data_IF_155114410564
#
_entry.id   IF_155114410564
#
_cell.length_a   1.000
_cell.length_b   1.000
_cell.length_c   1.000
_cell.angle_alpha   90.00
_cell.angle_beta   90.00
_cell.angle_gamma   90.00
#
_symmetry.space_group_name_H-M   'P 1'
#
loop_
_entity.id
_entity.type
_entity.pdbx_description
1 polymer ?
#
# COMPACT_ATOMS: atom_id res chain seq x y z
N UNK A 1 24.34 -11.29 2.42
CA UNK A 1 24.04 -10.16 2.83
C UNK A 1 24.73 -8.58 3.07
N UNK A 2 25.72 -9.44 4.20
CA UNK A 2 26.47 -7.88 4.62
C UNK A 2 27.08 -7.42 3.12
N UNK A 3 27.66 -8.49 1.84
CA UNK A 3 27.86 -7.55 0.88
C UNK A 3 27.14 -6.52 0.62
N UNK A 4 25.61 -6.62 0.05
CA UNK A 4 24.85 -6.06 -0.57
C UNK A 4 24.28 -5.22 0.13
N UNK A 5 23.87 -5.08 1.74
CA UNK A 5 23.53 -4.31 2.90
C UNK A 5 24.50 -3.26 2.91
N UNK A 6 25.74 -3.27 2.88
CA UNK A 6 27.07 -2.87 3.83
C UNK A 6 27.20 -2.59 4.86
N UNK A 7 26.21 -3.41 5.90
CA UNK A 7 26.28 -3.56 7.15
C UNK A 7 27.51 -4.91 7.73
N UNK A 8 27.92 -4.59 8.32
CA UNK A 8 28.79 -5.95 9.04
C UNK A 8 28.15 -6.98 9.59
N UNK A 9 28.85 -8.28 9.24
CA UNK A 9 28.11 -9.52 9.86
C UNK A 9 27.78 -9.63 10.81
N UNK A 10 29.21 -9.39 12.18
CA UNK A 10 28.62 -9.16 13.39
C UNK A 10 27.73 -8.23 13.84
N UNK A 11 27.23 -7.23 13.17
CA UNK A 11 26.13 -6.50 13.04
C UNK A 11 24.64 -7.00 12.72
N UNK A 12 24.52 -7.68 11.25
CA UNK A 12 23.90 -8.45 11.16
C UNK A 12 23.46 -9.58 12.57
N UNK A 13 23.96 -10.45 12.53
CA UNK A 13 24.02 -11.00 13.78
C UNK A 13 23.56 -10.54 14.93
N UNK A 14 24.12 -9.44 15.18
CA UNK A 14 23.27 -8.66 16.48
C UNK A 14 21.94 -8.39 15.92
N UNK A 15 21.63 -8.25 15.14
CA UNK A 15 20.34 -7.63 14.84
C UNK A 15 19.23 -9.40 14.83
N UNK A 16 19.81 -9.81 14.08
CA UNK A 16 19.40 -11.37 14.22
C UNK A 16 18.96 -11.94 15.23
N UNK A 17 19.81 -11.93 16.82
CA UNK A 17 19.62 -12.19 18.00
C UNK A 17 18.98 -10.97 18.59
N UNK A 18 18.19 -10.21 17.61
CA UNK A 18 17.22 -9.23 18.84
C UNK A 18 17.71 -8.26 19.04
N UNK A 19 19.28 -7.73 18.81
CA UNK A 19 19.74 -6.20 19.28
C UNK A 19 18.90 -5.45 18.18
N UNK A 20 18.46 -4.24 19.09
CA UNK A 20 17.74 -3.27 18.24
C UNK A 20 18.36 -2.59 16.73
N UNK A 21 17.83 -2.32 15.48
CA UNK A 21 18.90 -1.87 14.46
C UNK A 21 18.07 -0.35 14.23
N UNK A 22 19.19 0.31 13.63
CA UNK A 22 18.37 1.59 13.49
C UNK A 22 17.32 1.36 12.18
N UNK A 23 16.37 2.53 12.13
CA UNK A 23 15.46 2.42 10.73
C UNK A 23 16.43 2.56 9.39
N UNK A 24 17.82 3.12 9.38
CA UNK A 24 18.60 2.81 7.95
C UNK A 24 19.24 1.70 7.58
N UNK A 25 19.83 1.18 9.43
CA UNK A 25 19.96 -0.42 8.38
C UNK A 25 18.39 -1.19 8.39
N UNK A 26 17.40 -0.83 9.06
CA UNK A 26 16.32 -2.04 8.49
C UNK A 26 16.32 -1.90 7.36
N UNK A 27 15.83 -0.86 6.94
CA UNK A 27 15.68 -0.25 5.53
C UNK A 27 16.45 -0.37 4.33
N UNK A 28 18.25 -0.54 4.89
CA UNK A 28 18.99 -1.24 3.86
C UNK A 28 18.93 -3.12 3.71
N UNK A 29 18.37 -3.51 4.86
CA UNK A 29 18.47 -5.22 4.67
C UNK A 29 16.88 -5.14 3.81
N UNK A 30 15.72 -4.49 4.04
CA UNK A 30 14.62 -4.54 3.26
C UNK A 30 14.78 -4.71 1.79
N UNK A 31 15.64 -3.71 1.81
CA UNK A 31 15.99 -2.97 -0.12
C UNK A 31 16.59 -4.14 -0.78
N UNK A 32 17.44 -5.24 -0.19
CA UNK A 32 18.34 -5.97 -0.26
C UNK A 32 17.59 -7.85 -0.33
N UNK A 33 16.42 -7.23 0.33
CA UNK A 33 15.50 -8.73 0.23
C UNK A 33 14.66 -8.26 -0.54
N UNK A 34 14.54 -7.01 -1.30
CA UNK A 34 12.97 -6.84 -1.60
C UNK A 34 11.86 -6.88 -0.96
N UNK A 35 11.96 -6.01 0.05
CA UNK A 35 10.75 -6.24 0.96
C UNK A 35 10.58 -4.97 1.29
N UNK A 36 9.87 -4.86 2.68
CA UNK A 36 9.47 -3.72 3.55
C UNK A 36 9.86 -3.71 4.88
N UNK A 37 10.22 -2.88 5.50
CA UNK A 37 10.75 -2.91 7.15
C UNK A 37 9.82 -3.26 7.76
N UNK A 38 8.53 -3.28 7.97
CA UNK A 38 6.79 -3.81 8.46
C UNK A 38 7.32 -5.34 7.85
N UNK A 39 7.54 -5.96 6.82
CA UNK A 39 7.43 -7.44 6.65
C UNK A 39 8.99 -7.99 7.50
N UNK A 40 10.19 -7.41 7.84
CA UNK A 40 10.96 -7.43 7.96
C UNK A 40 11.04 -7.84 9.55
N UNK A 41 10.13 -6.82 10.00
CA UNK A 41 9.64 -7.06 12.17
C UNK A 41 8.91 -8.15 11.87
N UNK A 42 7.78 -8.60 11.41
CA UNK A 42 6.93 -9.56 11.46
C UNK A 42 5.55 -8.62 11.60
N UNK A 43 5.84 -7.36 10.95
CA UNK A 43 4.21 -6.17 10.90
C UNK A 43 3.90 -6.78 9.91
N UNK A 44 2.75 -7.17 9.64
CA UNK A 44 1.27 -7.64 8.66
C UNK A 44 0.62 -5.88 8.40
N UNK A 45 0.23 -6.04 7.06
CA UNK A 45 -0.60 -4.74 6.54
C UNK A 45 -1.86 -4.26 7.65
N UNK A 46 -2.18 -5.30 8.54
CA UNK A 46 -3.19 -5.07 9.84
C UNK A 46 -2.71 -5.69 10.71
N UNK A 47 -3.05 -5.06 11.93
CA UNK A 47 -2.52 -5.49 13.37
C UNK A 47 -2.55 -7.37 13.47
N UNK A 48 -1.92 -7.80 14.34
CA UNK A 48 -2.23 -9.15 14.44
C UNK A 48 -3.20 -9.90 14.99
N UNK A 49 -4.27 -8.96 15.94
CA UNK A 49 -5.44 -9.41 16.03
C UNK A 49 -6.33 -9.76 15.42
N UNK A 50 -6.07 -9.25 14.09
CA UNK A 50 -7.01 -9.44 13.10
C UNK A 50 -6.72 -10.78 12.54
N UNK A 51 -5.50 -11.10 12.49
CA UNK A 51 -5.14 -12.53 12.17
C UNK A 51 -5.72 -13.50 13.19
N UNK A 52 -5.93 -13.47 14.22
CA UNK A 52 -6.70 -14.04 15.03
C UNK A 52 -8.43 -14.24 14.54
N UNK A 53 -8.91 -13.74 13.67
CA UNK A 53 -10.45 -13.92 13.05
C UNK A 53 -10.39 -14.31 11.85
N UNK A 54 -9.49 -15.36 11.02
CA UNK A 54 -8.75 -16.18 10.97
C UNK A 54 -8.98 -15.65 9.05
N UNK A 55 -8.75 -14.24 9.20
CA UNK A 55 -8.68 -13.52 7.53
C UNK A 55 -7.25 -13.77 7.30
N UNK A 56 -6.13 -13.75 8.41
CA UNK A 56 -4.92 -14.11 7.91
C UNK A 56 -4.56 -15.52 8.30
N UNK A 57 -3.48 -16.05 7.07
CA UNK A 57 -2.67 -17.19 7.10
C UNK A 57 -1.88 -17.20 8.53
N UNK A 58 -1.74 -18.41 8.88
CA UNK A 58 -1.10 -19.47 10.41
C UNK A 58 -0.03 -18.30 10.36
N UNK A 59 0.74 -17.91 11.25
CA UNK A 59 2.07 -17.59 11.49
C UNK A 59 3.18 -18.27 11.64
N UNK A 60 2.77 -19.58 11.71
CA UNK A 60 4.00 -20.51 11.26
C UNK A 60 4.06 -21.19 9.65
N UNK A 61 3.40 -20.23 9.11
CA UNK A 61 3.49 -20.72 7.47
C UNK A 61 3.76 -18.99 6.80
N UNK A 62 4.49 -18.52 7.52
CA UNK A 62 4.97 -17.15 6.87
C UNK A 62 6.25 -17.39 5.68
N UNK A 63 5.36 -17.87 4.82
CA UNK A 63 6.34 -17.99 3.42
C UNK A 63 6.75 -16.75 2.34
N UNK A 64 7.99 -16.14 2.72
CA UNK A 64 8.75 -15.30 1.99
C UNK A 64 7.98 -14.93 0.44
N UNK A 65 7.40 -15.80 0.31
CA UNK A 65 6.67 -15.82 -1.23
C UNK A 65 5.48 -15.05 -1.51
N UNK A 66 4.78 -15.53 -0.51
CA UNK A 66 3.13 -14.99 -0.10
C UNK A 66 3.60 -12.98 -0.25
N UNK A 67 4.63 -12.39 -0.07
CA UNK A 67 4.92 -11.01 0.08
C UNK A 67 5.58 -10.93 -1.12
N UNK A 68 6.06 -11.51 -2.41
CA UNK A 68 6.46 -11.39 -3.61
C UNK A 68 5.52 -10.94 -4.37
N UNK A 69 6.22 -10.27 -5.52
CA UNK A 69 5.41 -10.54 -6.87
C UNK A 69 4.51 -11.58 -7.46
N UNK A 70 3.00 -11.36 -7.77
CA UNK A 70 2.28 -12.59 -8.23
C UNK A 70 2.03 -12.00 -10.05
N UNK A 71 1.68 -10.72 -10.01
CA UNK A 71 1.42 -10.12 -11.07
C UNK A 71 0.26 -8.87 -11.10
N UNK A 72 -0.46 -8.93 -11.71
CA UNK A 72 -1.43 -7.66 -12.35
C UNK A 72 -2.66 -7.61 -12.18
N UNK A 73 -3.34 -6.66 -11.35
CA UNK A 73 -5.02 -6.48 -10.92
C UNK A 73 -5.11 -5.37 -12.31
N UNK A 74 -6.68 -5.74 -13.29
CA UNK A 74 -7.14 -4.90 -13.63
C UNK A 74 -8.35 -5.22 -13.76
N UNK A 75 -8.45 -3.64 -13.42
CA UNK A 75 -9.95 -2.92 -12.63
C UNK A 75 -10.60 -2.26 -13.69
N UNK A 76 -11.74 -2.87 -14.04
CA UNK A 76 -12.82 -1.77 -15.35
C UNK A 76 -13.88 -1.47 -14.53
N UNK A 77 -13.35 0.34 -13.75
CA UNK A 77 -14.66 0.97 -13.54
C UNK A 77 -16.04 0.90 -14.42
N UNK A 78 -17.16 0.90 -14.05
CA UNK A 78 -18.71 0.71 -14.97
C UNK A 78 -18.61 1.61 -15.65
N UNK A 79 -18.82 2.87 -16.55
CA UNK A 79 -18.61 3.51 -17.84
C UNK A 79 -17.63 4.17 -17.98
N UNK A 80 -16.77 3.21 -17.99
CA UNK A 80 -15.02 3.18 -18.24
C UNK A 80 -14.69 2.59 -19.60
N UNK A 81 -14.14 2.54 -20.28
CA UNK A 81 -13.55 1.58 -21.23
C UNK A 81 -11.94 1.57 -21.22
N UNK A 82 -11.50 1.36 -20.20
CA UNK A 82 -10.00 1.55 -19.82
C UNK A 82 -10.27 0.92 -18.93
N UNK A 83 -9.01 -0.36 -18.40
CA UNK A 83 -8.35 -0.98 -17.22
C UNK A 83 -7.58 0.27 -17.08
N UNK A 84 -7.65 -0.57 -15.42
CA UNK A 84 -6.82 0.19 -14.68
C UNK A 84 -5.47 -0.76 -13.97
N UNK A 85 -4.35 -0.77 -14.04
CA UNK A 85 -3.54 -1.72 -13.66
C UNK A 85 -2.81 -1.72 -12.63
N UNK A 86 -2.66 -2.27 -11.42
CA UNK A 86 -2.00 -2.64 -10.53
C UNK A 86 -1.14 -3.86 -10.14
N UNK A 87 0.21 -3.79 -9.66
CA UNK A 87 0.95 -4.67 -9.27
C UNK A 87 0.44 -5.28 -8.00
N UNK A 88 0.29 -6.83 -7.84
CA UNK A 88 -0.14 -7.27 -6.57
C UNK A 88 0.79 -8.35 -5.91
N UNK A 89 1.00 -8.72 -5.13
CA UNK A 89 1.23 -9.78 -4.12
C UNK A 89 0.84 -11.20 -3.89
N UNK A 90 1.11 -12.47 -4.00
CA UNK A 90 0.37 -13.67 -3.37
C UNK A 90 -0.78 -13.44 -2.45
N UNK A 91 -0.05 -12.65 -1.70
CA UNK A 91 -1.28 -12.61 -0.42
C UNK A 91 -2.49 -11.51 -1.08
N UNK A 92 -2.48 -10.39 -1.34
CA UNK A 92 -2.98 -9.68 -2.02
C UNK A 92 -4.75 -10.67 -3.28
N UNK A 93 -3.70 -10.94 -4.18
CA UNK A 93 -4.40 -12.18 -5.10
C UNK A 93 -5.42 -13.14 -4.14
N UNK A 94 -4.75 -13.94 -2.64
CA UNK A 94 -5.61 -14.86 -1.92
C UNK A 94 -6.89 -14.18 -1.33
N UNK A 95 -6.75 -13.13 -1.04
CA UNK A 95 -7.50 -11.74 -0.25
C UNK A 95 -8.55 -11.69 -1.08
N UNK A 96 -8.20 -11.20 -2.69
CA UNK A 96 -9.01 -11.15 -3.76
C UNK A 96 -10.39 -12.35 -4.06
N UNK A 97 -9.75 -13.37 -3.98
CA UNK A 97 -10.27 -14.38 -4.43
C UNK A 97 -11.43 -14.57 -3.01
N UNK A 98 -10.79 -14.58 -1.96
CA UNK A 98 -11.66 -14.80 -0.83
C UNK A 98 -12.79 -13.51 -0.70
N UNK A 99 -12.53 -12.04 -1.11
CA UNK A 99 -13.33 -11.37 -0.97
C UNK A 99 -13.85 -10.82 -2.41
N UNK A 100 -13.88 -11.80 -3.16
CA UNK A 100 -14.46 -10.81 -4.29
C UNK A 100 -16.16 -10.72 -4.67
N UNK A 101 -17.03 -11.61 -4.24
CA UNK A 101 -17.98 -11.60 -3.84
C UNK A 101 -18.91 -10.44 -2.68
N UNK A 102 -17.67 -9.71 -2.24
CA UNK A 102 -18.21 -8.49 -0.69
C UNK A 102 -18.26 -7.51 -2.35
N UNK A 103 -19.54 -6.65 -1.10
CA UNK A 103 -19.87 -5.40 -2.06
C UNK A 103 -18.53 -4.09 -2.26
N UNK A 104 -17.64 -4.30 -0.92
CA UNK A 104 -16.87 -3.55 -0.72
C UNK A 104 -15.40 -4.67 -0.22
N UNK A 105 -14.65 -4.50 -1.52
CA UNK A 105 -13.33 -4.94 -1.87
C UNK A 105 -11.79 -3.84 -1.12
N UNK A 106 -10.80 -4.21 -0.40
CA UNK A 106 -9.61 -3.24 0.00
C UNK A 106 -8.74 -4.08 -0.39
N UNK A 107 -7.74 -4.04 -1.72
CA UNK A 107 -6.25 -4.33 -2.07
C UNK A 107 -5.18 -3.83 -2.01
N UNK A 108 -4.62 -3.99 -0.96
CA UNK A 108 -3.39 -3.78 -1.28
C UNK A 108 -2.48 -4.08 -2.51
N UNK A 109 -1.81 -3.01 -3.22
CA UNK A 109 -0.83 -2.75 -4.05
C UNK A 109 0.55 -2.71 -4.11
N UNK A 110 1.45 -3.02 -4.54
CA UNK A 110 3.11 -3.22 -4.11
C UNK A 110 3.52 -1.69 -4.54
N UNK A 111 3.05 -0.80 -5.64
CA UNK A 111 3.57 0.56 -6.03
C UNK A 111 2.61 1.84 -4.94
N UNK A 112 2.62 1.65 -3.47
CA UNK A 112 2.38 2.27 -2.70
C UNK A 112 0.88 2.66 -2.84
N UNK A 113 -0.08 1.39 -3.40
CA UNK A 113 -1.75 1.60 -3.84
C UNK A 113 -1.86 1.08 -3.11
N UNK A 114 -3.40 1.75 -2.10
CA UNK A 114 -4.03 0.84 -1.89
C UNK A 114 -5.51 1.24 -2.23
N UNK A 115 -5.92 0.43 -2.88
CA UNK A 115 -7.64 0.29 -3.56
C UNK A 115 -8.54 -0.08 -2.38
N UNK A 116 -9.20 1.10 -2.66
CA UNK A 116 -10.92 0.42 -1.99
C UNK A 116 -11.54 0.59 -3.23
N UNK A 117 -12.41 -0.65 -3.30
CA UNK A 117 -13.69 -1.16 -4.16
C UNK A 117 -14.61 -0.74 -3.98
N UNK A 118 -16.06 -0.53 -4.63
CA UNK A 118 -16.91 -0.83 -4.87
C UNK A 118 -17.55 -1.63 -5.96
N UNK A 119 -17.28 -2.44 -5.71
CA UNK A 119 -18.00 -3.61 -6.30
C UNK A 119 -19.50 -3.40 -7.32
N UNK A 120 -20.29 -2.89 -6.74
CA UNK A 120 -21.27 -2.55 -7.72
C UNK A 120 -21.02 -1.66 -8.61
N UNK A 121 -19.72 -1.05 -8.73
CA UNK A 121 -19.58 0.33 -9.56
C UNK A 121 -18.50 -0.30 -10.77
N UNK A 122 -18.25 -1.49 -10.57
CA UNK A 122 -16.81 -2.28 -11.19
C UNK A 122 -17.90 -3.74 -11.83
N UNK A 123 -17.18 -3.76 -13.43
CA UNK A 123 -17.53 -3.62 -14.50
C UNK A 123 -16.82 -5.24 -14.28
N UNK A 124 -15.36 -5.47 -14.33
CA UNK A 124 -14.66 -6.51 -14.60
C UNK A 124 -13.38 -6.50 -13.75
N UNK A 125 -12.87 -7.20 -13.25
CA UNK A 125 -11.53 -7.30 -12.48
C UNK A 125 -10.95 -8.45 -13.70
N UNK A 126 -9.57 -8.21 -13.53
CA UNK A 126 -8.68 -8.69 -14.67
C UNK A 126 -7.81 -9.84 -13.40
N UNK A 127 -7.08 -10.91 -13.47
CA UNK A 127 -5.86 -10.85 -12.67
C UNK A 127 -5.03 -11.72 -13.36
N UNK A 128 -3.95 -11.24 -13.97
CA UNK A 128 -2.97 -11.99 -14.67
C UNK A 128 -1.75 -12.17 -14.09
N UNK A 129 -1.49 -13.37 -13.59
CA UNK A 129 -0.54 -13.95 -13.55
C UNK A 129 0.76 -13.72 -14.02
N UNK A 130 1.92 -13.45 -13.50
CA UNK A 130 3.84 -13.25 -14.41
C UNK A 130 4.07 -14.26 -15.27
N UNK A 131 3.36 -15.70 -15.15
CA UNK A 131 3.67 -16.61 -15.89
C UNK A 131 2.51 -16.57 -17.12
N UNK A 132 1.46 -16.16 -17.25
CA UNK A 132 0.85 -15.58 -18.10
C UNK A 132 0.86 -14.58 -19.63
N UNK A 133 0.84 -15.35 -20.68
CA UNK A 133 0.75 -14.42 -21.62
C UNK A 133 -0.39 -13.45 -21.76
N UNK A 134 -0.06 -12.37 -22.27
CA UNK A 134 -0.76 -10.83 -22.46
C UNK A 134 -1.79 -11.56 -23.34
N UNK A 135 -3.22 -11.65 -22.66
CA UNK A 135 -4.11 -11.87 -23.98
C UNK A 135 -4.25 -10.51 -24.85
N UNK A 136 -4.31 -10.79 -26.24
CA UNK A 136 -4.28 -9.78 -28.03
C UNK A 136 -5.40 -8.44 -26.92
N UNK A 137 -6.47 -8.98 -25.92
CA UNK A 137 -7.08 -7.36 -26.32
C UNK A 137 -6.11 -6.70 -24.89
N UNK A 138 -5.46 -7.20 -24.41
CA UNK A 138 -4.70 -5.82 -23.10
C UNK A 138 -3.61 -5.39 -24.20
N UNK A 139 -3.56 -4.06 -23.78
CA UNK A 139 -2.33 -3.54 -24.30
C UNK A 139 -0.92 -3.85 -23.21
N UNK A 140 -0.09 -4.38 -24.01
CA UNK A 140 1.42 -4.22 -23.00
C UNK A 140 1.59 -3.16 -22.26
N UNK A 141 1.40 -2.19 -22.97
CA UNK A 141 2.03 -0.62 -22.51
C UNK A 141 1.33 -0.52 -20.98
N UNK A 142 0.20 -0.82 -20.97
CA UNK A 142 -0.73 -0.83 -19.81
C UNK A 142 -0.57 -1.88 -18.38
N UNK A 143 0.05 -2.81 -18.70
CA UNK A 143 0.71 -3.89 -17.75
C UNK A 143 2.03 -3.44 -16.75
N UNK A 144 2.08 -3.63 -15.50
CA UNK A 144 3.09 -2.87 -14.97
C UNK A 144 4.22 -4.43 -14.66
N UNK A 145 5.23 -3.95 -14.86
CA UNK A 145 5.91 -5.40 -14.44
C UNK A 145 6.75 -5.03 -13.01
N UNK A 146 6.52 -6.25 -12.87
CA UNK A 146 7.25 -6.30 -11.35
C UNK A 146 7.95 -5.10 -10.57
N UNK A 147 7.00 -4.20 -9.16
CA UNK A 147 7.36 -3.08 -8.30
C UNK A 147 8.52 -2.48 -9.10
N UNK A 148 8.45 -1.43 -10.29
CA UNK A 148 9.70 -0.77 -10.45
C UNK A 148 10.60 -0.38 -9.35
N UNK A 149 9.35 0.22 -8.00
CA UNK A 149 10.35 1.10 -7.39
C UNK A 149 10.22 -0.13 -5.79
N UNK A 150 10.79 -0.58 -5.47
CA UNK A 150 10.96 -0.94 -3.82
C UNK A 150 9.96 -0.12 -2.77
N UNK A 151 9.00 -1.26 -2.35
CA UNK A 151 8.05 -0.34 -1.07
C UNK A 151 8.79 0.34 0.20
N UNK A 152 10.10 -0.33 0.38
CA UNK A 152 11.13 0.27 1.07
C UNK A 152 11.44 1.95 0.61
N UNK A 153 11.40 2.35 -0.33
CA UNK A 153 11.62 3.53 -1.47
C UNK A 153 10.65 4.27 -0.81
N UNK A 154 9.49 4.29 -0.84
CA UNK A 154 8.27 4.81 -0.63
C UNK A 154 8.05 5.34 0.87
N UNK A 155 8.56 4.30 1.66
CA UNK A 155 8.27 4.16 3.24
C UNK A 155 9.62 5.75 3.26
N UNK A 156 10.85 5.58 2.82
CA UNK A 156 11.58 6.61 2.88
C UNK A 156 11.45 8.11 2.32
N UNK A 157 10.54 8.07 1.70
CA UNK A 157 10.31 9.37 0.50
C UNK A 157 10.34 10.61 0.98
N UNK A 158 9.17 10.38 2.40
CA UNK A 158 8.76 10.99 3.83
C UNK A 158 10.42 11.83 4.37
N UNK A 159 10.76 10.96 4.99
CA UNK A 159 12.19 11.17 5.63
C UNK A 159 12.99 11.96 4.43
N UNK A 160 13.19 11.19 3.43
CA UNK A 160 14.16 12.21 2.48
C UNK A 160 13.77 13.69 1.94
N UNK A 161 13.06 13.73 2.15
CA UNK A 161 12.27 15.19 2.08
C UNK A 161 12.11 15.76 3.64
N UNK A 162 12.06 15.84 4.07
CA UNK A 162 11.92 16.22 5.40
C UNK A 162 12.55 16.56 6.58
N UNK A 163 13.24 14.95 6.16
CA UNK A 163 14.28 14.68 7.96
C UNK A 163 15.46 14.50 7.03
N UNK A 164 16.55 15.08 7.30
CA UNK A 164 17.67 14.97 6.49
C UNK A 164 18.41 14.01 7.82
N UNK A 165 17.89 12.84 8.28
CA UNK A 165 18.79 12.25 9.77
C UNK A 165 19.34 11.17 8.94
N UNK A 166 20.54 10.94 9.20
CA UNK A 166 21.76 9.48 8.74
C UNK A 166 21.29 8.29 9.40
N UNK A 167 20.37 8.47 11.00
CA UNK A 167 19.86 7.08 11.58
C UNK A 167 18.87 6.49 10.98
N UNK A 168 17.55 7.20 10.03
CA UNK A 168 16.51 7.03 8.96
C UNK A 168 17.14 6.60 7.76
N UNK A 169 18.14 7.65 7.22
CA UNK A 169 18.50 7.23 5.82
C UNK A 169 19.74 7.19 5.73
N UNK A 170 19.83 5.87 5.00
CA UNK A 170 21.42 5.59 4.94
C UNK A 170 21.61 6.29 3.34
N UNK A 171 23.53 6.81 3.56
CA UNK A 171 23.57 7.07 2.19
C UNK A 171 23.75 6.58 0.93
N UNK A 172 23.54 4.78 0.73
CA UNK A 172 23.16 4.08 -0.29
C UNK A 172 21.54 4.18 -0.22
N UNK A 173 20.86 4.25 0.69
CA UNK A 173 19.39 4.36 0.46
C UNK A 173 18.79 5.81 -0.39
N UNK A 174 19.89 7.07 0.02
CA UNK A 174 19.38 7.90 -0.45
C UNK A 174 19.84 8.37 -1.83
N UNK A 175 21.12 7.35 -2.66
CA UNK A 175 21.33 7.61 -3.68
C UNK A 175 20.38 6.58 -4.80
N UNK A 176 19.54 5.61 -4.24
CA UNK A 176 18.94 4.79 -4.44
C UNK A 176 17.37 5.66 -4.63
N UNK A 177 16.95 6.20 -3.98
CA UNK A 177 15.77 7.28 -4.32
C UNK A 177 16.10 7.86 -4.97
N UNK A 178 17.34 8.96 -4.69
CA UNK A 178 17.41 9.93 -5.97
C UNK A 178 18.00 9.10 -7.13
N UNK A 179 18.23 8.00 -7.81
CA UNK A 179 17.92 7.23 -9.05
C UNK A 179 16.74 7.27 -9.63
N UNK A 180 15.78 6.57 -8.96
CA UNK A 180 14.32 6.84 -9.14
C UNK A 180 13.73 7.76 -9.63
N UNK A 181 14.11 9.04 -8.73
CA UNK A 181 13.12 10.29 -8.71
C UNK A 181 14.15 10.27 -10.33
N UNK A 182 15.52 10.65 -10.67
CA UNK A 182 16.04 10.66 -12.08
C UNK A 182 15.36 10.19 -13.37
N UNK A 183 14.92 8.44 -13.06
CA UNK A 183 14.50 7.74 -13.81
C UNK A 183 13.47 8.19 -14.21
N UNK A 184 12.17 8.43 -12.93
CA UNK A 184 10.97 8.64 -13.08
C UNK A 184 10.65 10.39 -13.27
N UNK A 185 11.79 10.91 -13.16
CA UNK A 185 11.79 12.94 -13.67
C UNK A 185 10.62 13.17 -12.31
N UNK A 186 10.75 12.52 -11.40
CA UNK A 186 9.94 12.85 -9.90
C UNK A 186 10.72 14.21 -9.46
N UNK A 187 9.70 15.55 -9.66
CA UNK A 187 9.90 16.81 -8.62
C UNK A 187 9.71 16.63 -7.33
N UNK A 188 10.15 17.18 -6.10
CA UNK A 188 9.63 17.69 -5.06
C UNK A 188 7.97 17.68 -4.31
N UNK A 189 7.17 17.90 -5.58
CA UNK A 189 5.52 17.62 -5.51
C UNK A 189 5.61 16.56 -6.22
N UNK A 190 6.04 15.76 -7.14
CA UNK A 190 5.49 14.57 -7.39
C UNK A 190 6.01 13.80 -6.76
N UNK A 191 6.54 13.52 -4.93
CA UNK A 191 7.09 12.72 -4.31
C UNK A 191 5.77 13.35 -2.87
N UNK A 192 5.66 14.28 -3.02
CA UNK A 192 4.40 14.54 -1.88
C UNK A 192 3.20 13.97 -2.26
N UNK A 193 2.82 13.43 -3.82
CA UNK A 193 1.59 13.24 -4.53
C UNK A 193 1.67 11.38 -4.27
N UNK A 194 3.22 10.95 -4.31
CA UNK A 194 3.29 9.47 -3.69
C UNK A 194 3.23 9.54 -2.47
N UNK A 195 3.37 9.67 -1.10
CA UNK A 195 3.05 9.76 -0.20
C UNK A 195 2.07 10.05 0.33
N UNK A 196 0.97 11.31 0.08
CA UNK A 196 -0.27 11.51 0.33
C UNK A 196 -1.34 11.26 -0.56
N UNK A 197 -0.78 11.18 -2.09
CA UNK A 197 -1.81 11.35 -3.11
C UNK A 197 -3.01 10.28 -2.80
N UNK A 198 -4.32 11.06 -3.09
CA UNK A 198 -5.63 10.23 -3.65
C UNK A 198 -5.83 10.33 -4.64
N UNK A 199 -6.82 9.38 -4.84
CA UNK A 199 -7.34 9.08 -6.90
C UNK A 199 -8.83 8.79 -6.50
N UNK A 200 -9.93 9.61 -7.16
CA UNK A 200 -11.08 9.10 -6.59
C UNK A 200 -11.76 8.66 -7.94
N UNK A 201 -12.04 8.06 -8.54
CA UNK A 201 -12.56 7.00 -9.65
C UNK A 201 -14.32 7.04 -9.67
N UNK A 202 -14.95 7.96 -10.13
CA UNK A 202 -16.44 8.24 -10.18
C UNK A 202 -17.18 7.48 -10.79
N UNK A 203 -18.44 6.81 -10.78
CA UNK A 203 -19.18 5.73 -10.85
C UNK A 203 -19.64 6.39 -12.43
N UNK A 204 -19.65 7.70 -13.30
CA UNK A 204 -19.83 8.18 -14.18
C UNK A 204 -18.60 8.37 -15.15
N UNK A 205 -17.64 8.32 -14.91
CA UNK A 205 -16.04 7.74 -15.12
C UNK A 205 -15.50 9.16 -15.05
N UNK A 206 -15.41 10.33 -14.12
CA UNK A 206 -14.72 11.20 -13.69
C UNK A 206 -13.81 10.89 -12.98
N UNK A 207 -12.24 11.16 -13.00
CA UNK A 207 -11.25 11.16 -12.04
C UNK A 207 -11.08 12.34 -11.63
N UNK A 208 -10.86 12.35 -10.28
CA UNK A 208 -10.22 13.45 -9.57
C UNK A 208 -8.95 12.61 -8.93
N UNK A 209 -7.90 13.66 -8.31
CA UNK A 209 -6.82 13.43 -7.81
C UNK A 209 -6.63 14.77 -6.76
N UNK A 210 -6.36 14.53 -5.54
CA UNK A 210 -6.23 15.78 -4.03
C UNK A 210 -4.66 14.93 -3.24
N UNK A 211 -4.81 15.54 -2.11
CA UNK A 211 -3.54 15.46 -1.41
C UNK A 211 -3.91 15.14 0.08
N UNK A 212 -4.42 14.34 0.59
CA UNK A 212 -4.66 14.04 2.05
C UNK A 212 -4.24 15.03 3.14
N UNK A 213 -4.82 15.62 3.89
CA UNK A 213 -4.07 16.18 4.54
C UNK A 213 -4.32 15.40 5.96
N UNK A 214 -2.85 14.81 6.79
CA UNK A 214 -2.41 13.45 7.35
C UNK A 214 -3.79 13.58 8.99
N UNK A 215 -3.91 14.65 9.49
CA UNK A 215 -4.43 14.69 10.74
C UNK A 215 -6.12 14.58 11.18
N UNK A 216 -6.83 14.48 9.58
CA UNK A 216 -8.03 14.46 9.95
C UNK A 216 -8.50 13.15 8.91
N UNK A 217 -8.30 11.86 9.16
CA UNK A 217 -8.33 10.72 8.06
C UNK A 217 -9.33 9.39 8.68
N UNK A 218 -9.85 9.81 9.63
CA UNK A 218 -11.06 9.01 11.20
C UNK A 218 -11.61 8.21 9.99
N UNK A 219 -12.39 9.24 9.00
CA UNK A 219 -13.68 8.57 8.10
C UNK A 219 -13.13 7.51 7.20
N UNK A 220 -12.08 8.21 6.41
CA UNK A 220 -11.68 7.27 5.28
C UNK A 220 -10.75 6.20 6.12
N UNK A 221 -10.10 5.62 7.31
CA UNK A 221 -9.86 4.67 8.13
C UNK A 221 -10.95 3.87 8.53
N UNK A 222 -11.85 4.19 9.05
CA UNK A 222 -13.28 3.74 9.40
C UNK A 222 -13.91 2.92 8.06
N UNK A 223 -13.75 3.62 6.85
CA UNK A 223 -14.18 2.78 5.59
C UNK A 223 -13.03 1.98 5.77
N UNK A 224 -11.79 2.04 4.68
CA UNK A 224 -10.85 1.14 4.85
C UNK A 224 -10.78 -0.54 5.86
N UNK A 225 -10.82 0.18 7.07
CA UNK A 225 -10.67 -1.00 8.58
C UNK A 225 -12.58 -1.76 8.36
N UNK A 226 -13.44 -1.32 7.70
CA UNK A 226 -14.78 -1.77 8.21
C UNK A 226 -14.80 -2.24 6.86
N UNK A 227 -14.70 -2.24 5.77
CA UNK A 227 -14.63 -2.64 3.83
C UNK A 227 -13.30 -4.19 4.47
N UNK A 228 -12.13 -3.84 5.05
CA UNK A 228 -11.27 -5.12 5.11
C UNK A 228 -11.49 -6.31 6.05
N UNK A 229 -12.36 -5.80 7.37
CA UNK A 229 -12.03 -7.04 8.21
C UNK A 229 -13.87 -7.21 8.43
N UNK A 230 -14.96 -6.32 7.80
CA UNK A 230 -16.20 -6.75 7.91
C UNK A 230 -16.88 -7.13 6.61
N UNK A 231 -16.60 -6.74 5.99
CA UNK A 231 -16.93 -7.01 4.19
C UNK A 231 -18.53 -6.56 3.94
N UNK A 232 -19.04 -7.07 3.94
CA UNK A 232 -20.55 -6.87 3.62
C UNK A 232 -21.44 -6.74 4.90
N UNK A 233 -20.81 -7.48 6.00
CA UNK A 233 -21.29 -6.96 7.18
C UNK A 233 -20.93 -5.83 8.26
N UNK A 234 -20.12 -5.01 7.54
CA UNK A 234 -19.52 -3.50 8.10
C UNK A 234 -20.42 -2.51 7.73
N UNK A 235 -20.53 -1.78 8.93
CA UNK A 235 -21.19 -0.34 8.91
C UNK A 235 -20.90 0.48 8.09
N UNK A 236 -21.45 0.58 7.34
CA UNK A 236 -21.04 2.11 6.21
C UNK A 236 -21.74 3.24 6.36
N UNK A 237 -21.51 4.45 6.58
CA UNK A 237 -21.79 5.38 6.34
C UNK A 237 -22.23 5.94 4.96
N UNK A 238 -23.23 6.75 4.67
CA UNK A 238 -23.75 6.74 3.02
C UNK A 238 -22.75 7.83 2.76
N UNK A 239 -21.76 8.55 3.10
CA UNK A 239 -21.18 9.77 2.84
C UNK A 239 -19.41 9.40 3.56
N UNK A 240 -18.42 9.72 3.62
CA UNK A 240 -17.47 9.58 4.10
C UNK A 240 -16.55 11.42 3.39
N UNK A 241 -15.83 11.05 4.87
CA UNK A 241 -14.95 12.83 4.47
C UNK A 241 -13.65 12.57 4.76
N UNK A 242 -12.72 13.83 3.78
CA UNK A 242 -11.58 13.83 3.98
C UNK A 242 -11.01 15.23 3.90
N UNK A 243 -9.82 15.49 5.09
CA UNK A 243 -9.33 16.91 4.52
C UNK A 243 -8.14 16.57 3.34
N UNK A 244 -8.56 17.38 2.23
CA UNK A 244 -7.68 17.68 1.34
C UNK A 244 -6.63 18.47 1.31
N UNK A 245 -6.08 18.91 -0.02
CA UNK A 245 -5.17 20.44 -0.16
C UNK A 245 -5.70 21.46 0.94
N UNK A 246 -5.02 22.08 0.87
CA UNK A 246 -5.25 23.69 1.73
C UNK A 246 -6.17 23.64 2.87
N UNK A 247 -6.41 22.51 3.25
CA UNK A 247 -7.25 21.71 4.30
C UNK A 247 -8.69 22.38 4.26
N UNK A 248 -9.74 21.86 2.84
CA UNK A 248 -10.62 21.53 2.23
C UNK A 248 -11.56 20.77 2.70
N UNK A 249 -12.08 20.40 3.42
CA UNK A 249 -13.38 19.31 3.87
C UNK A 249 -13.66 18.95 2.85
N UNK A 250 -13.55 17.83 1.97
CA UNK A 250 -14.38 16.94 1.17
C UNK A 250 -15.59 15.89 1.54
N UNK A 251 -16.58 16.07 0.82
CA UNK A 251 -17.55 14.99 1.69
C UNK A 251 -18.23 13.77 0.21
N UNK A 252 -17.44 12.93 0.20
CA UNK A 252 -18.16 11.30 -1.13
C UNK A 252 -19.07 10.76 -0.79
N UNK A 253 -20.13 10.61 -1.86
CA UNK A 253 -20.40 9.54 -1.64
C UNK A 253 -20.48 8.10 -1.63
N UNK A 254 -20.62 7.11 -1.21
CA UNK A 254 -20.06 5.97 -1.43
C UNK A 254 -20.48 5.61 -2.64
N UNK A 255 -21.62 5.44 -2.62
CA UNK A 255 -22.66 4.66 -4.42
C UNK A 255 -22.13 5.67 -5.52
N UNK A 256 -21.54 6.95 -5.05
CA UNK A 256 -20.90 7.26 -6.24
C UNK A 256 -19.47 7.28 -7.05
N UNK A 257 -18.86 6.53 -6.29
CA UNK A 257 -17.43 5.92 -6.58
C UNK A 257 -17.29 4.58 -6.90
N UNK A 258 -16.47 4.29 -8.12
CA UNK A 258 -15.95 2.73 -8.23
C UNK A 258 -14.69 2.71 -7.59
N UNK A 259 -14.05 3.70 -7.30
CA UNK A 259 -12.92 2.94 -6.68
C UNK A 259 -11.99 4.46 -6.45
N UNK A 260 -11.40 3.96 -5.10
CA UNK A 260 -10.48 4.71 -4.63
C UNK A 260 -8.88 3.85 -4.63
N UNK A 261 -7.92 5.38 -4.88
CA UNK A 261 -6.71 4.77 -4.82
C UNK A 261 -6.09 5.73 -3.55
N UNK A 262 -5.40 4.91 -2.72
CA UNK A 262 -4.91 5.57 -1.58
C UNK A 262 -2.99 5.43 -1.27
N UNK A 263 -2.54 6.39 -0.37
CA UNK A 263 -1.15 5.98 -0.36
C UNK A 263 -0.87 4.61 0.66
N UNK A 264 -0.59 3.46 0.62
CA UNK A 264 -0.45 2.14 1.30
C UNK A 264 0.21 2.90 2.93
N UNK A 265 1.53 2.61 2.48
CA UNK A 265 2.21 2.58 4.19
C UNK A 265 1.56 3.76 4.73
N UNK A 266 1.41 5.09 4.33
CA UNK A 266 0.43 5.82 4.95
C UNK A 266 -0.94 5.60 5.93
N UNK A 267 -1.93 4.94 4.78
CA UNK A 267 -3.41 4.37 5.81
C UNK A 267 -2.92 3.60 6.15
N UNK A 268 -1.76 2.38 6.29
CA UNK A 268 -0.90 1.44 7.28
C UNK A 268 -0.23 2.02 8.57
N UNK A 269 0.25 2.72 7.82
CA UNK A 269 0.50 3.70 9.50
C UNK A 269 -0.50 4.21 10.62
N UNK A 270 -1.50 4.88 9.84
CA UNK A 270 -2.36 5.43 10.94
C UNK A 270 -3.01 4.50 11.43
N UNK A 271 -3.57 3.58 10.58
CA UNK A 271 -4.65 2.28 11.54
C UNK A 271 -3.29 1.28 12.51
N UNK A 272 -2.23 1.42 12.38
CA UNK A 272 -1.32 0.66 13.06
C UNK A 272 -1.59 2.02 14.36
N UNK A 273 -0.72 2.77 14.49
CA UNK A 273 -0.79 3.70 15.49
C UNK A 273 -2.22 3.81 16.45
N UNK A 274 -3.51 4.34 15.36
CA UNK A 274 -4.73 3.99 16.09
C UNK A 274 -4.88 2.88 17.09
N UNK A 275 -4.59 1.58 16.60
CA UNK A 275 -4.80 0.03 16.90
C UNK A 275 -4.03 0.13 18.30
N UNK A 276 -3.19 0.09 18.17
CA UNK A 276 -1.93 0.70 19.70
C UNK A 276 -3.13 1.55 20.62
N UNK A 277 -2.86 2.59 19.99
CA UNK A 277 -3.82 3.54 21.28
C UNK A 277 -4.84 3.35 21.93
N UNK A 278 -5.45 2.25 20.61
CA UNK A 278 -7.08 2.29 21.56
C UNK A 278 -6.48 0.37 22.48
N UNK A 279 -5.69 0.14 21.87
CA UNK A 279 -5.28 -1.59 22.92
C UNK A 279 -4.41 -1.19 24.17
N UNK A 280 -3.51 0.09 24.04
CA UNK A 280 -2.66 0.53 25.37
C UNK A 280 -3.27 1.33 25.95
N UNK A 281 -4.56 1.81 26.15
CA UNK A 281 -5.62 3.09 26.28
C UNK A 281 -4.48 4.35 26.61
N UNK A 282 -3.71 4.68 25.45
CA UNK A 282 -2.81 6.02 25.78
C UNK A 282 -3.93 7.03 25.25
N UNK A 283 -5.17 7.24 25.48
CA UNK A 283 -6.01 8.16 25.00
C UNK A 283 -6.25 8.86 26.83
#
# INVERSE_FOLDING_TARGET
ISNITGISESRLDDIEAGKEGTLAEMRDIAISLSTSVNVIQGENFFPPQIAEWGIFIDKENRDTEISSFWGNIGILPVNSDKYQWFTITERAKLDIDVNINNKFMVVPCMNNKLLFLNMENIKRIVLLDEACGLPSQIDKNCVLDEGEIPLVVYEALSDYLFEKDEKKISKKLKKIIHNYMNVNKWLEEDIIDQINGITIFYNDGIVETDRLEMDNQDDILDLIFNAYIYGDDGYYDRAFSYTGEDQVQNRLLINQISMLQLPLIEIENNINDRYYEELYGLN
#
